data_IF_219518660888
#
_entry.id   IF_219518660888
#
_cell.length_a   1.000
_cell.length_b   1.000
_cell.length_c   1.000
_cell.angle_alpha   90.00
_cell.angle_beta   90.00
_cell.angle_gamma   90.00
#
_symmetry.space_group_name_H-M   'P 1'
#
loop_
_entity.id
_entity.type
_entity.pdbx_description
1 polymer ?
#
# COMPACT_ATOMS: atom_id res chain seq x y z
N UNK A 1 29.75 45.73 -20.20
CA UNK A 1 28.51 45.10 -20.71
C UNK A 1 28.73 43.53 -20.49
N UNK A 2 27.42 43.56 -19.62
CA UNK A 2 27.17 42.36 -19.10
C UNK A 2 27.29 41.15 -19.80
N UNK A 3 27.94 39.84 -20.38
CA UNK A 3 27.08 38.98 -20.98
C UNK A 3 26.29 37.76 -20.30
N UNK A 4 24.91 38.15 -20.96
CA UNK A 4 24.05 37.23 -20.38
C UNK A 4 24.15 35.79 -21.36
N UNK A 5 24.92 34.64 -20.28
CA UNK A 5 24.46 33.38 -20.84
C UNK A 5 23.17 32.75 -20.67
N UNK A 6 23.15 31.90 -22.00
CA UNK A 6 21.86 31.00 -22.19
C UNK A 6 21.80 30.09 -20.96
N UNK A 7 20.61 29.53 -20.11
CA UNK A 7 20.67 28.98 -19.25
C UNK A 7 19.48 27.92 -20.07
N UNK A 8 19.36 26.86 -20.55
CA UNK A 8 18.22 25.80 -21.20
C UNK A 8 17.52 25.13 -19.31
N UNK A 9 16.78 25.65 -19.24
CA UNK A 9 15.85 24.66 -18.20
C UNK A 9 15.50 23.92 -18.71
N UNK A 10 15.53 22.43 -18.60
CA UNK A 10 14.46 21.37 -18.95
C UNK A 10 13.83 21.09 -18.08
N UNK A 11 12.50 21.62 -18.22
CA UNK A 11 11.35 21.35 -17.55
C UNK A 11 10.71 20.31 -17.36
N UNK A 12 11.29 18.71 -17.09
CA UNK A 12 11.00 17.28 -17.24
C UNK A 12 9.71 17.35 -16.16
N UNK A 13 8.46 17.75 -17.22
CA UNK A 13 7.21 17.66 -16.32
C UNK A 13 6.49 16.07 -16.52
N UNK A 14 7.52 15.11 -15.77
CA UNK A 14 7.45 13.73 -15.86
C UNK A 14 7.70 13.22 -14.78
N UNK A 15 7.01 12.88 -13.64
CA UNK A 15 7.23 12.21 -12.44
C UNK A 15 7.35 11.00 -13.24
N UNK A 16 8.57 10.39 -13.29
CA UNK A 16 8.65 8.64 -14.02
C UNK A 16 7.68 7.84 -12.34
N UNK A 17 6.47 8.17 -12.63
CA UNK A 17 5.34 7.57 -11.64
C UNK A 17 6.12 6.42 -11.71
N UNK A 18 6.73 6.18 -10.60
CA UNK A 18 6.87 4.14 -10.42
C UNK A 18 6.30 3.55 -11.25
N UNK A 19 7.17 2.96 -12.29
CA UNK A 19 6.79 1.57 -13.04
C UNK A 19 7.72 0.73 -11.85
N UNK A 20 7.01 0.30 -10.96
CA UNK A 20 6.93 -0.46 -9.77
C UNK A 20 6.56 -2.08 -11.05
N UNK A 21 7.47 -2.57 -11.30
CA UNK A 21 7.30 -3.78 -11.76
C UNK A 21 6.61 -4.28 -10.76
N UNK A 22 4.99 -5.12 -11.05
CA UNK A 22 4.51 -5.75 -9.91
C UNK A 22 3.14 -5.04 -9.00
N UNK A 23 3.22 -3.66 -9.40
CA UNK A 23 2.24 -2.90 -8.45
C UNK A 23 0.82 -3.46 -8.21
N UNK A 24 0.10 -4.16 -9.03
CA UNK A 24 -0.87 -5.10 -8.98
C UNK A 24 -0.76 -5.68 -8.34
N UNK A 25 0.32 -6.91 -8.10
CA UNK A 25 0.38 -7.89 -6.99
C UNK A 25 0.64 -7.45 -5.62
N UNK A 26 1.22 -6.00 -5.75
CA UNK A 26 1.77 -5.66 -4.19
C UNK A 26 0.03 -5.21 -3.72
N UNK A 27 -0.44 -4.36 -4.26
CA UNK A 27 -1.65 -4.00 -4.15
C UNK A 27 -2.27 -5.57 -3.78
N UNK A 28 -2.70 -6.50 -4.35
CA UNK A 28 -3.52 -7.52 -3.88
C UNK A 28 -2.86 -8.29 -2.52
N UNK A 29 -1.36 -8.33 -2.80
CA UNK A 29 -0.75 -8.97 -1.04
C UNK A 29 -1.31 -8.03 0.19
N UNK A 30 -1.52 -6.56 -0.02
CA UNK A 30 -1.81 -5.59 1.19
C UNK A 30 -3.35 -5.50 1.15
N UNK A 31 -3.81 -5.92 0.72
CA UNK A 31 -5.87 -6.18 0.73
C UNK A 31 -5.21 -7.86 1.34
N UNK A 32 -4.87 -8.60 1.25
CA UNK A 32 -4.73 -9.98 2.30
C UNK A 32 -4.17 -9.73 3.36
N UNK A 33 -3.18 -9.17 3.14
CA UNK A 33 -2.46 -8.75 4.59
C UNK A 33 -3.60 -7.85 5.67
N UNK A 34 -4.13 -6.85 5.41
CA UNK A 34 -5.28 -6.11 5.89
C UNK A 34 -6.53 -7.01 6.17
N UNK A 35 -6.68 -7.94 5.45
CA UNK A 35 -7.92 -8.58 5.85
C UNK A 35 -7.27 -9.50 7.07
N UNK A 36 -6.04 -9.98 6.38
CA UNK A 36 -5.46 -10.92 8.12
C UNK A 36 -5.38 -10.27 9.24
N UNK A 37 -5.07 -9.34 8.99
CA UNK A 37 -4.58 -8.72 10.23
C UNK A 37 -6.00 -7.65 10.63
N UNK A 38 -7.16 -7.36 10.87
CA UNK A 38 -7.78 -7.25 10.58
C UNK A 38 -8.85 -8.11 11.60
N UNK A 39 -8.94 -9.68 10.98
CA UNK A 39 -9.43 -10.56 11.15
C UNK A 39 -8.88 -11.17 12.94
N UNK A 40 -7.90 -11.22 13.49
CA UNK A 40 -6.41 -10.84 14.40
C UNK A 40 -6.62 -10.10 15.43
N UNK A 41 -7.43 -8.82 15.00
CA UNK A 41 -7.94 -7.62 15.92
C UNK A 41 -9.72 -7.59 16.42
N UNK A 42 -9.65 -7.41 17.94
CA UNK A 42 -10.82 -7.13 18.41
C UNK A 42 -10.62 -6.81 19.98
N UNK A 43 -11.58 -5.25 19.89
CA UNK A 43 -12.21 -4.71 18.63
C UNK A 43 -11.42 -3.98 17.80
N UNK A 44 -12.14 -3.53 16.92
CA UNK A 44 -11.27 -2.69 15.74
C UNK A 44 -11.17 -1.72 15.96
N UNK A 45 -10.00 -0.68 15.96
CA UNK A 45 -9.86 0.74 15.28
C UNK A 45 -8.95 1.17 15.25
N UNK A 46 -8.54 1.84 13.90
CA UNK A 46 -7.91 2.68 13.12
C UNK A 46 -7.13 3.42 13.48
N UNK A 47 -6.28 3.19 15.00
CA UNK A 47 -5.73 4.33 15.77
C UNK A 47 -3.75 3.75 15.88
N UNK A 48 -3.42 5.00 16.25
CA UNK A 48 -1.97 4.88 15.96
C UNK A 48 -1.36 3.39 17.04
N UNK A 49 -1.72 3.01 17.84
CA UNK A 49 -1.30 1.74 18.48
C UNK A 49 -1.55 0.25 17.64
N UNK A 50 -2.86 0.70 16.30
CA UNK A 50 -2.75 -0.40 15.99
C UNK A 50 -2.04 -0.24 14.33
N UNK A 51 -2.44 0.89 14.52
CA UNK A 51 -1.36 1.09 12.98
C UNK A 51 0.28 0.74 13.42
N UNK A 52 0.75 0.77 14.38
CA UNK A 52 2.51 0.49 14.82
C UNK A 52 2.27 -1.06 14.58
N UNK A 53 1.43 -1.83 14.87
CA UNK A 53 1.01 -3.33 15.22
C UNK A 53 1.07 -3.55 13.53
N UNK A 54 0.34 -2.75 12.72
CA UNK A 54 0.26 -3.17 11.69
C UNK A 54 1.52 -3.41 10.97
N UNK A 55 2.26 -2.00 10.95
CA UNK A 55 3.42 -2.06 10.60
C UNK A 55 4.36 -3.45 10.74
N UNK A 56 4.20 -3.92 12.02
CA UNK A 56 5.35 -5.05 12.63
C UNK A 56 4.66 -6.10 12.22
N UNK A 57 2.97 -6.47 11.71
CA UNK A 57 2.79 -7.44 10.98
C UNK A 57 3.16 -7.48 9.57
N UNK A 58 3.03 -6.52 9.22
CA UNK A 58 4.01 -5.91 7.92
C UNK A 58 5.35 -6.33 7.69
N UNK A 59 6.15 -5.97 8.37
CA UNK A 59 6.97 -6.37 8.35
C UNK A 59 7.56 -8.24 8.59
N UNK A 60 6.69 -8.98 9.73
CA UNK A 60 7.41 -10.03 10.01
C UNK A 60 6.77 -10.93 9.20
N UNK A 61 5.77 -10.77 7.80
CA UNK A 61 5.42 -11.21 6.60
C UNK A 61 6.14 -10.79 5.49
N UNK A 62 7.50 -10.03 5.64
CA UNK A 62 8.11 -9.64 4.65
C UNK A 62 7.74 -8.74 3.94
N UNK A 63 6.37 -8.15 3.98
CA UNK A 63 6.02 -6.98 2.81
C UNK A 63 6.89 -6.25 2.76
N UNK A 64 7.59 -5.35 3.92
CA UNK A 64 8.26 -4.21 3.79
C UNK A 64 9.52 -4.76 4.49
N UNK A 65 10.86 -3.59 3.78
CA UNK A 65 12.41 -3.94 4.50
C UNK A 65 12.68 -2.86 5.08
N UNK A 66 13.42 -3.08 6.09
CA UNK A 66 14.07 -2.47 6.73
C UNK A 66 13.49 -1.95 8.65
N UNK A 67 13.93 -1.05 9.27
CA UNK A 67 12.90 -0.49 10.65
C UNK A 67 12.65 0.75 10.23
N UNK A 68 11.12 1.41 10.08
CA UNK A 68 11.09 2.89 10.36
C UNK A 68 10.86 3.29 11.88
N UNK A 69 11.52 4.24 12.02
CA UNK A 69 11.35 5.40 12.69
C UNK A 69 9.96 5.87 13.45
N UNK A 70 9.31 5.65 12.78
CA UNK A 70 7.60 6.39 12.46
C UNK A 70 7.04 5.23 12.16
N UNK A 71 6.57 3.84 12.97
CA UNK A 71 5.66 2.84 12.27
C UNK A 71 4.23 3.22 11.70
N UNK A 72 3.77 4.02 12.48
CA UNK A 72 2.59 4.41 12.59
C UNK A 72 2.13 4.92 11.39
N UNK A 73 3.29 6.23 11.06
CA UNK A 73 3.09 7.12 9.71
C UNK A 73 3.26 6.19 8.44
N UNK A 74 4.22 5.22 8.65
CA UNK A 74 4.81 4.60 7.59
C UNK A 74 3.81 3.77 7.29
N UNK A 75 2.79 2.69 8.09
CA UNK A 75 1.52 1.75 7.76
C UNK A 75 0.59 2.51 7.27
N UNK A 76 0.53 3.91 7.83
CA UNK A 76 -0.82 5.09 7.33
C UNK A 76 -0.39 5.16 5.46
N UNK A 77 0.74 5.37 5.16
CA UNK A 77 1.05 5.98 4.11
C UNK A 77 0.88 4.75 2.76
N UNK A 78 1.45 3.34 3.61
CA UNK A 78 1.28 2.13 2.44
C UNK A 78 -0.21 1.78 2.34
N UNK A 79 -1.31 2.38 3.04
CA UNK A 79 -2.75 2.06 3.43
C UNK A 79 -3.49 3.33 2.12
N UNK A 80 -3.22 4.34 2.76
CA UNK A 80 -3.80 5.47 2.19
C UNK A 80 -4.07 5.46 0.38
N UNK A 81 -3.28 5.04 0.09
CA UNK A 81 -3.17 5.10 -1.85
C UNK A 81 -4.35 3.94 -1.72
N UNK A 82 -4.74 3.15 -1.30
CA UNK A 82 -5.88 2.00 -0.86
C UNK A 82 -7.33 2.27 -0.59
N UNK A 83 -7.25 3.94 -0.34
CA UNK A 83 -8.54 4.18 0.29
C UNK A 83 -8.56 5.06 -0.59
N UNK A 84 -7.96 5.92 -1.46
CA UNK A 84 -7.72 6.86 -2.49
C UNK A 84 -8.45 5.94 -3.64
N UNK A 85 -8.17 4.79 -4.32
CA UNK A 85 -8.59 4.22 -5.06
C UNK A 85 -9.98 3.22 -4.79
N UNK A 86 -10.71 3.52 -3.20
CA UNK A 86 -11.72 3.06 -2.84
C UNK A 86 -11.77 1.33 -2.64
N UNK A 87 -11.16 0.31 -2.26
CA UNK A 87 -10.46 -0.60 -2.14
C UNK A 87 -10.71 -1.06 -0.88
N UNK A 88 -10.38 0.16 0.11
CA UNK A 88 -10.60 0.25 1.71
C UNK A 88 -11.48 0.83 1.62
N UNK A 89 -12.22 1.40 3.05
CA UNK A 89 -13.00 2.76 3.71
C UNK A 89 -11.69 3.17 4.48
N UNK A 90 -12.31 4.77 5.40
CA UNK A 90 -11.21 4.93 5.94
C UNK A 90 -10.70 4.38 7.01
N UNK A 91 -11.60 3.45 7.95
CA UNK A 91 -11.20 2.59 8.64
C UNK A 91 -10.38 1.35 8.76
N UNK A 92 -9.72 1.18 7.40
CA UNK A 92 -9.25 0.17 6.38
C UNK A 92 -9.61 -1.23 6.24
N UNK A 93 -11.22 -1.10 6.21
CA UNK A 93 -12.04 -2.22 5.95
C UNK A 93 -11.70 -2.34 4.71
N UNK A 94 -12.25 -3.70 4.16
CA UNK A 94 -11.94 -3.94 3.03
C UNK A 94 -13.55 -3.32 2.44
N UNK A 95 -13.95 -2.99 1.13
CA UNK A 95 -15.08 -2.46 0.63
C UNK A 95 -15.30 -3.62 -0.20
N UNK A 96 -16.99 -3.27 -0.85
CA UNK A 96 -17.22 -4.41 -1.72
C UNK A 96 -15.91 -4.70 -2.80
N UNK A 97 -15.59 -3.90 -3.32
CA UNK A 97 -14.90 -3.68 -4.81
C UNK A 97 -14.12 -4.47 -4.02
N UNK A 98 -13.05 -4.15 -2.63
CA UNK A 98 -11.80 -4.54 -2.14
C UNK A 98 -12.08 -6.36 -2.23
N UNK A 99 -12.85 -6.45 -1.50
CA UNK A 99 -13.78 -7.91 -1.23
C UNK A 99 -13.47 -8.77 -2.67
N UNK A 100 -14.03 -8.41 -3.42
CA UNK A 100 -14.01 -8.95 -5.06
C UNK A 100 -13.10 -9.28 -5.35
N UNK A 101 -12.13 -8.24 -5.33
CA UNK A 101 -10.86 -8.31 -6.27
C UNK A 101 -10.04 -9.32 -5.58
N UNK A 102 -10.02 -9.42 -4.12
CA UNK A 102 -9.23 -10.46 -2.90
C UNK A 102 -9.64 -12.16 -3.21
N UNK A 103 -11.09 -12.53 -3.65
CA UNK A 103 -12.06 -13.60 -4.12
C UNK A 103 -11.40 -13.77 -5.81
N UNK A 104 -11.15 -12.84 -6.21
CA UNK A 104 -11.02 -13.26 -7.77
C UNK A 104 -9.60 -13.65 -7.71
N UNK A 105 -8.85 -13.12 -7.58
CA UNK A 105 -7.00 -13.39 -7.28
C UNK A 105 -6.78 -14.39 -6.40
N UNK A 106 -7.70 -14.88 -5.19
CA UNK A 106 -7.33 -16.26 -5.11
C UNK A 106 -7.98 -17.53 -5.45
N UNK A 107 -9.00 -17.19 -6.62
CA UNK A 107 -9.59 -18.29 -7.74
C UNK A 107 -8.66 -18.65 -8.43
N UNK A 108 -7.77 -17.31 -8.50
CA UNK A 108 -6.53 -17.55 -9.61
C UNK A 108 -5.50 -18.41 -9.36
N UNK A 109 -5.15 -18.37 -7.65
CA UNK A 109 -3.79 -18.78 -7.43
C UNK A 109 -4.24 -19.92 -7.08
N UNK A 110 -5.30 -20.45 -7.29
CA UNK A 110 -5.74 -22.00 -6.97
C UNK A 110 -5.68 -23.00 -8.28
N UNK A 111 -6.15 -21.88 -9.53
CA UNK A 111 -6.34 -22.60 -11.08
C UNK A 111 -4.85 -22.43 -11.41
N UNK A 112 -3.74 -21.53 -10.79
CA UNK A 112 -2.33 -22.16 -11.36
C UNK A 112 -1.21 -23.50 -10.36
N UNK A 113 -1.97 -23.73 -9.45
CA UNK A 113 -1.69 -24.52 -8.73
C UNK A 113 -1.83 -25.59 -8.86
N UNK A 114 -3.05 -25.96 -9.61
CA UNK A 114 -3.82 -27.66 -10.00
C UNK A 114 -3.46 -27.80 -11.39
#
# INVERSE_FOLDING_TARGET
MKELKYKSFCWVIGTTSFRTAKLNLKIEQQLRLLDKFHKSINPWEWNNSTQEKYYDFMKNKEFISGDATRKDKDAREKTSGLVDIGLITEDRLLTTVGKKLLEITSKEEISKNN
#
